data_IF_611798819606
#
_entry.id   IF_611798819606
#
_cell.length_a   1.000
_cell.length_b   1.000
_cell.length_c   1.000
_cell.angle_alpha   90.00
_cell.angle_beta   90.00
_cell.angle_gamma   90.00
#
_symmetry.space_group_name_H-M   'P 1'
#
loop_
_entity.id
_entity.type
_entity.pdbx_description
1 polymer ?
#
# COMPACT_ATOMS: atom_id res chain seq x y z
N UNK A 1 2.45 3.97 20.17
CA UNK A 1 0.85 3.72 19.61
C UNK A 1 0.51 3.54 20.85
N UNK A 2 -1.56 3.99 20.42
CA UNK A 2 -2.34 4.15 21.27
C UNK A 2 -2.57 2.39 21.67
N UNK A 3 -3.13 2.03 22.69
CA UNK A 3 -3.44 0.86 23.39
C UNK A 3 -4.40 0.09 22.34
N UNK A 4 -5.61 1.20 21.97
CA UNK A 4 -6.51 0.63 21.07
C UNK A 4 -5.92 0.34 19.54
N UNK A 5 -4.90 0.96 19.24
CA UNK A 5 -4.16 0.80 17.88
C UNK A 5 -3.54 -0.87 17.88
N UNK A 6 -2.40 -0.78 18.86
CA UNK A 6 -1.77 -1.70 19.53
C UNK A 6 -2.35 -3.17 19.10
N UNK A 7 -3.51 -3.27 20.13
CA UNK A 7 -4.31 -4.27 20.39
C UNK A 7 -5.27 -4.58 18.80
N UNK A 8 -5.76 -3.83 18.14
CA UNK A 8 -5.84 -4.36 16.54
C UNK A 8 -4.73 -4.72 16.08
N UNK A 9 -3.68 -3.91 15.76
CA UNK A 9 -2.42 -4.53 15.13
C UNK A 9 -1.90 -5.99 15.43
N UNK A 10 -2.05 -6.29 16.62
CA UNK A 10 -1.65 -7.33 17.29
C UNK A 10 -3.12 -8.28 16.78
N UNK A 11 -3.79 -8.31 17.03
CA UNK A 11 -4.98 -9.59 16.42
C UNK A 11 -4.57 -9.62 14.74
N UNK A 12 -4.04 -8.31 14.27
CA UNK A 12 -4.15 -8.66 12.42
C UNK A 12 -2.64 -9.51 12.33
N UNK A 13 -1.20 -9.53 12.44
CA UNK A 13 -0.50 -10.09 12.95
C UNK A 13 -0.18 -11.21 13.46
N UNK A 14 -1.42 -12.21 14.22
CA UNK A 14 -1.56 -13.23 15.14
C UNK A 14 -1.25 -14.29 14.21
N UNK A 15 -1.34 -14.67 13.06
CA UNK A 15 -1.28 -15.63 12.08
C UNK A 15 -0.43 -15.01 11.13
N UNK A 16 0.81 -15.91 10.63
CA UNK A 16 1.68 -15.58 9.77
C UNK A 16 1.28 -16.13 8.30
N UNK A 17 0.38 -17.07 8.31
CA UNK A 17 -0.40 -17.79 7.20
C UNK A 17 -1.72 -16.82 6.71
N UNK A 18 -2.21 -16.29 7.15
CA UNK A 18 -3.14 -15.37 6.97
C UNK A 18 -3.23 -13.80 7.27
N UNK A 19 -1.91 -13.34 7.40
CA UNK A 19 -1.61 -11.91 7.39
C UNK A 19 -2.33 -11.44 6.54
N UNK A 20 -2.65 -10.29 6.87
CA UNK A 20 -3.51 -8.99 6.23
C UNK A 20 -2.51 -8.16 5.66
N UNK A 21 -1.17 -8.48 5.28
CA UNK A 21 -0.55 -7.50 5.21
C UNK A 21 -0.61 -5.71 5.05
N UNK A 22 -1.32 -4.84 4.01
CA UNK A 22 -1.42 -4.07 3.59
C UNK A 22 -2.47 -3.52 5.16
N UNK A 23 -3.22 -4.11 5.53
CA UNK A 23 -4.26 -3.80 6.77
C UNK A 23 -3.22 -3.54 7.68
N UNK A 24 -2.21 -4.55 7.66
CA UNK A 24 -1.30 -4.37 9.02
C UNK A 24 -0.56 -3.01 8.65
N UNK A 25 0.07 -2.48 7.48
CA UNK A 25 0.92 -1.49 7.24
C UNK A 25 -0.45 -0.20 7.54
N UNK A 26 -1.74 -0.35 7.08
CA UNK A 26 -2.02 0.86 7.63
C UNK A 26 -2.50 0.91 8.81
N UNK A 27 -2.72 -0.24 9.78
CA UNK A 27 -2.70 -0.11 11.28
C UNK A 27 -1.58 0.95 12.01
N UNK A 28 -0.56 0.11 11.04
CA UNK A 28 0.77 1.21 11.66
C UNK A 28 0.97 2.66 11.73
N UNK A 29 0.12 3.04 10.70
CA UNK A 29 0.33 4.31 9.86
C UNK A 29 -0.96 5.26 10.42
N UNK A 30 -1.99 4.25 11.27
CA UNK A 30 -2.95 5.11 12.30
C UNK A 30 -2.39 5.57 13.72
N UNK A 31 -0.95 4.85 14.13
CA UNK A 31 -0.38 5.61 14.76
C UNK A 31 0.23 7.20 14.56
N UNK A 32 0.84 7.61 13.28
CA UNK A 32 1.22 8.76 12.92
C UNK A 32 -0.18 9.54 12.58
N UNK A 33 -1.50 8.82 11.79
CA UNK A 33 -2.53 9.90 11.55
C UNK A 33 -3.62 8.98 12.16
N UNK A 34 -3.95 9.20 13.27
CA UNK A 34 -5.10 8.97 13.81
C UNK A 34 -6.25 8.92 13.32
N UNK A 35 -6.68 9.85 12.48
CA UNK A 35 -7.81 10.25 11.70
C UNK A 35 -7.69 9.48 10.22
N UNK A 36 -6.92 8.61 10.60
CA UNK A 36 -6.70 7.27 9.02
C UNK A 36 -8.36 6.88 8.74
N UNK A 37 -8.88 7.21 7.62
CA UNK A 37 -10.02 6.39 7.09
C UNK A 37 -9.44 4.94 6.75
N UNK A 38 -9.26 3.82 7.50
CA UNK A 38 -8.64 2.75 6.75
C UNK A 38 -9.44 1.88 5.81
N UNK A 39 -11.01 1.66 6.17
CA UNK A 39 -11.39 1.17 5.40
C UNK A 39 -11.88 2.08 3.83
N UNK A 40 -12.00 2.94 3.88
CA UNK A 40 -11.85 3.97 2.45
C UNK A 40 -10.20 3.57 2.07
N UNK A 41 -9.41 3.99 2.50
CA UNK A 41 -7.97 3.67 2.15
C UNK A 41 -7.66 1.97 1.97
N UNK A 42 -8.10 1.32 2.02
CA UNK A 42 -8.15 -0.30 1.88
C UNK A 42 -8.97 -0.20 0.28
N UNK A 43 -10.13 0.21 0.57
CA UNK A 43 -10.92 0.62 -0.95
C UNK A 43 -10.28 1.01 -2.21
N UNK A 44 -9.47 2.10 -1.72
CA UNK A 44 -8.42 2.63 -2.86
C UNK A 44 -7.24 1.70 -3.13
N UNK A 45 -6.86 1.01 -2.08
CA UNK A 45 -5.74 0.06 -2.83
C UNK A 45 -6.66 -0.98 -3.46
N UNK A 46 -7.72 -1.35 -3.24
CA UNK A 46 -8.65 -2.46 -4.11
C UNK A 46 -8.71 -2.02 -5.30
N UNK A 47 -9.21 -0.46 -5.51
CA UNK A 47 -9.40 0.13 -6.80
C UNK A 47 -8.40 0.11 -7.98
N UNK A 48 -7.31 0.38 -7.35
CA UNK A 48 -5.87 0.59 -7.78
C UNK A 48 -5.43 -1.34 -8.59
N UNK A 49 -5.76 -2.26 -7.65
CA UNK A 49 -5.29 -3.33 -7.85
C UNK A 49 -6.33 -3.77 -9.22
N UNK A 50 -7.27 -3.81 -8.97
CA UNK A 50 -8.62 -3.79 -10.12
C UNK A 50 -7.94 -3.19 -11.37
N UNK A 51 -7.54 -2.04 -10.97
CA UNK A 51 -7.14 -1.38 -12.45
C UNK A 51 -6.26 -1.82 -13.36
N UNK A 52 -4.88 -2.27 -12.52
CA UNK A 52 -3.98 -3.64 -12.82
C UNK A 52 -4.33 -4.56 -13.68
N UNK A 53 -5.62 -5.54 -12.81
CA UNK A 53 -6.41 -6.35 -13.12
C UNK A 53 -6.72 -6.33 -14.63
N UNK A 54 -7.24 -5.53 -14.93
CA UNK A 54 -8.39 -5.07 -16.24
C UNK A 54 -7.14 -4.71 -17.23
N UNK A 55 -5.89 -4.34 -17.31
CA UNK A 55 -4.81 -4.41 -17.64
C UNK A 55 -4.21 -5.91 -18.31
N UNK A 56 -4.61 -6.51 -17.44
CA UNK A 56 -3.36 -7.70 -17.65
C UNK A 56 -4.48 -8.82 -18.36
N UNK A 57 -3.26 -9.65 -19.62
CA UNK A 57 -3.97 -10.23 -20.38
C UNK A 57 -4.27 -11.68 -20.08
N UNK A 58 -5.33 -11.98 -20.39
CA UNK A 58 -5.94 -13.35 -20.63
C UNK A 58 -4.19 -14.24 -20.60
N UNK A 59 -4.18 -15.17 -19.77
CA UNK A 59 -2.94 -16.19 -20.30
C UNK A 59 -1.60 -15.38 -19.73
N UNK A 60 -1.50 -14.32 -19.60
CA UNK A 60 -0.20 -14.19 -19.03
C UNK A 60 0.38 -14.54 -18.29
N UNK A 61 1.96 -14.75 -18.95
CA UNK A 61 2.85 -15.59 -17.81
C UNK A 61 3.26 -14.31 -16.92
N UNK A 62 4.62 -15.17 -16.05
CA UNK A 62 4.98 -13.94 -15.22
C UNK A 62 5.48 -12.85 -15.52
N UNK A 63 6.25 -13.03 -16.89
CA UNK A 63 7.39 -12.09 -17.32
C UNK A 63 6.59 -11.01 -17.45
N UNK A 64 5.09 -11.13 -18.26
CA UNK A 64 4.16 -10.26 -18.62
C UNK A 64 3.49 -9.72 -17.65
N UNK A 65 3.12 -10.38 -16.64
CA UNK A 65 2.22 -9.58 -15.27
C UNK A 65 3.53 -8.93 -14.61
N UNK A 66 4.45 -9.26 -14.28
CA UNK A 66 5.51 -7.91 -14.06
C UNK A 66 5.53 -6.52 -14.84
N UNK A 67 5.37 -6.47 -16.12
CA UNK A 67 5.48 -5.64 -17.14
C UNK A 67 4.68 -5.01 -17.27
N UNK A 68 3.41 -5.83 -16.95
CA UNK A 68 1.85 -4.89 -16.93
C UNK A 68 1.67 -4.13 -15.60
N UNK A 69 2.34 -5.05 -14.27
CA UNK A 69 2.34 -4.63 -13.01
C UNK A 69 3.23 -3.02 -13.18
N UNK A 70 4.26 -2.76 -13.48
CA UNK A 70 5.31 -2.06 -13.56
C UNK A 70 4.85 -0.35 -14.55
N UNK A 71 4.59 -0.93 -15.57
CA UNK A 71 3.84 -0.12 -16.41
C UNK A 71 2.34 0.84 -15.48
N UNK A 72 1.55 -0.09 -14.59
CA UNK A 72 0.86 0.68 -14.11
C UNK A 72 1.04 1.43 -13.07
N UNK A 73 2.42 0.74 -12.22
CA UNK A 73 2.39 1.47 -10.95
C UNK A 73 3.20 2.52 -11.16
N UNK A 74 4.33 2.48 -11.99
CA UNK A 74 5.35 3.27 -12.33
C UNK A 74 5.22 4.54 -13.24
N UNK A 75 4.39 4.48 -14.54
CA UNK A 75 3.66 5.00 -15.29
C UNK A 75 2.64 5.60 -15.22
N UNK A 76 1.36 4.68 -15.36
CA UNK A 76 0.16 5.32 -15.24
C UNK A 76 -0.17 6.12 -13.81
N UNK A 77 0.22 4.97 -12.77
CA UNK A 77 -0.24 5.65 -11.68
C UNK A 77 0.69 6.55 -11.00
N UNK A 78 1.81 6.95 -11.30
CA UNK A 78 2.85 7.69 -11.11
C UNK A 78 3.48 7.30 -10.22
N UNK A 79 3.96 6.23 -9.27
CA UNK A 79 4.73 5.80 -8.16
C UNK A 79 6.08 6.03 -8.01
N UNK A 80 7.12 7.17 -7.46
CA UNK A 80 8.08 6.68 -7.64
C UNK A 80 8.74 6.96 -5.87
N UNK A 81 10.21 6.89 -6.19
CA UNK A 81 11.08 7.14 -4.75
C UNK A 81 10.79 8.58 -4.69
N UNK A 82 11.00 9.35 -3.36
CA UNK A 82 11.18 10.72 -2.72
C UNK A 82 12.65 10.96 -2.75
N UNK A 83 13.21 11.17 -4.38
CA UNK A 83 14.68 11.44 -4.29
C UNK A 83 14.77 12.69 -3.56
N UNK A 84 13.87 13.38 -3.51
CA UNK A 84 13.73 15.06 -2.99
C UNK A 84 14.05 14.93 -1.36
N UNK A 85 13.39 14.34 -0.76
CA UNK A 85 13.33 13.96 1.08
C UNK A 85 13.56 12.84 1.27
N UNK A 86 14.61 11.87 0.76
CA UNK A 86 14.79 10.56 1.08
C UNK A 86 14.59 9.98 2.72
N UNK A 87 14.71 11.07 3.88
CA UNK A 87 14.79 10.88 4.94
C UNK A 87 12.98 10.94 5.67
N UNK A 88 12.42 11.55 4.45
CA UNK A 88 11.09 12.03 5.18
C UNK A 88 10.05 10.49 5.82
N UNK A 89 9.52 10.97 7.41
CA UNK A 89 8.94 9.69 7.73
C UNK A 89 8.09 8.56 6.70
N UNK A 90 7.21 10.15 6.13
CA UNK A 90 5.91 9.75 5.25
C UNK A 90 5.99 8.92 4.05
N UNK A 91 7.81 8.87 3.56
CA UNK A 91 7.78 7.89 2.90
C UNK A 91 7.70 6.13 3.12
N UNK A 92 7.05 6.13 4.83
CA UNK A 92 6.89 4.55 4.89
C UNK A 92 5.85 4.53 5.56
N UNK A 93 4.49 5.71 5.57
CA UNK A 93 3.55 5.30 6.00
C UNK A 93 2.43 5.32 4.49
N UNK A 94 2.02 4.31 3.98
CA UNK A 94 1.03 3.23 3.01
C UNK A 94 0.14 4.61 2.58
N UNK A 95 -0.94 5.53 3.58
CA UNK A 95 -1.90 6.25 3.34
C UNK A 95 -0.90 7.40 2.68
N UNK A 96 -0.10 8.08 3.30
CA UNK A 96 0.71 9.19 2.56
C UNK A 96 1.09 8.79 1.43
N UNK A 97 1.98 7.28 1.21
CA UNK A 97 2.27 6.98 -0.13
C UNK A 97 1.54 6.79 -1.49
N UNK A 98 0.18 6.92 -0.99
CA UNK A 98 -0.76 6.41 -2.21
C UNK A 98 -1.50 8.21 -2.25
N UNK A 99 -1.22 8.95 -1.57
CA UNK A 99 -1.87 10.36 -1.72
C UNK A 99 -0.98 10.80 -2.55
N UNK A 100 0.65 10.75 -1.97
CA UNK A 100 1.58 11.73 -2.90
C UNK A 100 2.44 11.00 -3.81
N UNK A 101 2.07 9.25 -4.02
CA UNK A 101 2.69 8.86 -5.20
C UNK A 101 4.65 8.58 -4.70
N UNK A 102 4.81 8.81 -3.64
CA UNK A 102 6.34 8.67 -3.38
C UNK A 102 6.33 7.71 -1.78
N UNK A 103 7.18 7.66 -1.86
CA UNK A 103 7.47 6.50 -1.36
C UNK A 103 9.30 6.21 -1.05
N UNK A 104 9.10 5.21 -0.04
CA UNK A 104 11.07 4.54 0.02
C UNK A 104 11.21 3.73 -1.48
N UNK A 105 12.21 3.44 -2.13
CA UNK A 105 12.77 2.97 -3.12
C UNK A 105 12.28 1.36 -2.76
#
# INVERSE_FOLDING_TARGET
MTTRVLDYFSALVADDESLPLTEAALAIAQDAYPDLDLQGTLAEIDELALRVRRRMPEGADVRQQVAVLNRCFFREMGFAANLNDFLDPENSHLNAVLKRRRGIP
#
